data_IF_042332172396
#
_entry.id   IF_042332172396
#
_cell.length_a   1.000
_cell.length_b   1.000
_cell.length_c   1.000
_cell.angle_alpha   90.00
_cell.angle_beta   90.00
_cell.angle_gamma   90.00
#
_symmetry.space_group_name_H-M   'P 1'
#
loop_
_entity.id
_entity.type
_entity.pdbx_description
1 polymer ?
#
# COMPACT_ATOMS: atom_id res chain seq x y z
N UNK A 1 -0.29 -6.23 0.89
CA UNK A 1 -0.47 -6.12 -0.95
C UNK A 1 1.25 -5.74 -1.19
N UNK A 2 1.01 -6.89 -2.58
CA UNK A 2 2.24 -6.11 -3.12
C UNK A 2 1.63 -5.62 -4.34
N UNK A 3 2.60 -4.80 -4.71
CA UNK A 3 2.65 -3.68 -5.73
C UNK A 3 4.14 -3.94 -6.79
N UNK A 4 3.62 -4.15 -7.94
CA UNK A 4 4.76 -3.86 -8.91
C UNK A 4 4.84 -2.54 -9.22
N UNK A 5 6.12 -1.78 -8.81
CA UNK A 5 6.35 -0.43 -9.50
C UNK A 5 7.77 -0.36 -10.09
N UNK A 6 8.15 0.63 -10.94
CA UNK A 6 9.35 0.60 -11.73
C UNK A 6 10.47 0.76 -11.14
N UNK A 7 10.67 0.97 -9.61
CA UNK A 7 11.66 0.70 -8.60
C UNK A 7 11.73 -0.67 -8.08
N UNK A 8 10.94 -1.81 -8.66
CA UNK A 8 10.67 -2.88 -8.13
C UNK A 8 9.75 -3.26 -7.60
N UNK A 9 9.89 -4.69 -6.72
CA UNK A 9 8.40 -5.16 -5.81
C UNK A 9 8.25 -3.86 -4.86
N UNK A 10 7.32 -3.49 -4.29
CA UNK A 10 7.29 -3.28 -3.04
C UNK A 10 6.06 -3.67 -2.38
N UNK A 11 6.29 -4.08 -1.29
CA UNK A 11 4.78 -4.15 -0.43
C UNK A 11 4.64 -3.45 0.77
N UNK A 12 3.53 -2.80 0.61
CA UNK A 12 2.61 -1.82 1.25
C UNK A 12 2.10 -2.36 2.49
N UNK A 13 1.65 -2.10 3.43
CA UNK A 13 1.17 -2.57 4.45
C UNK A 13 -0.17 -1.74 5.13
N UNK A 14 -1.55 -2.14 4.53
CA UNK A 14 -2.33 -1.46 5.27
C UNK A 14 -2.93 -1.99 6.46
N UNK A 15 -3.20 -1.30 7.05
CA UNK A 15 -3.15 -1.19 8.79
C UNK A 15 -5.00 -1.31 9.15
N UNK A 16 -5.30 -2.32 10.16
CA UNK A 16 -6.64 -1.77 10.38
C UNK A 16 -7.38 -2.62 9.13
N UNK A 17 -7.23 -3.11 8.69
CA UNK A 17 -7.78 -3.63 7.31
C UNK A 17 -9.66 -4.34 7.55
N UNK A 18 -9.31 -4.78 9.12
CA UNK A 18 -10.70 -5.84 9.37
C UNK A 18 -12.20 -4.36 9.99
N UNK A 19 -11.57 -3.09 9.96
CA UNK A 19 -12.50 -2.07 10.37
C UNK A 19 -12.67 -1.32 8.96
N UNK A 20 -12.24 -1.69 7.87
CA UNK A 20 -12.51 -1.09 6.46
C UNK A 20 -13.29 -1.99 5.80
N UNK A 21 -14.72 -1.46 4.94
CA UNK A 21 -15.25 -1.67 3.65
C UNK A 21 -14.56 -2.28 2.81
N UNK A 22 -15.05 -3.21 1.54
CA UNK A 22 -14.13 -3.84 0.50
C UNK A 22 -13.74 -2.01 -0.16
N UNK A 23 -14.80 -1.46 -0.39
CA UNK A 23 -14.65 0.06 -0.56
C UNK A 23 -13.61 0.99 -0.31
N UNK A 24 -13.53 0.61 0.76
CA UNK A 24 -12.35 1.38 1.14
C UNK A 24 -10.74 0.58 1.23
N UNK A 25 -10.55 -0.54 1.55
CA UNK A 25 -9.73 -1.50 1.35
C UNK A 25 -8.93 -1.11 -0.62
N UNK A 26 -10.23 -0.91 -1.36
CA UNK A 26 -9.91 -0.85 -3.08
C UNK A 26 -9.39 0.12 -2.97
N UNK A 27 -9.99 1.28 -2.11
CA UNK A 27 -9.05 2.83 -2.20
C UNK A 27 -8.03 2.84 -1.81
N UNK A 28 -7.46 2.35 -0.42
CA UNK A 28 -6.48 2.50 0.22
C UNK A 28 -5.30 1.30 -1.07
N UNK A 29 -5.26 0.63 -1.41
CA UNK A 29 -4.63 -0.10 -2.65
C UNK A 29 -4.57 0.50 -3.92
N UNK A 30 -5.37 1.43 -4.75
CA UNK A 30 -4.96 2.15 -5.45
C UNK A 30 -4.28 3.26 -5.41
N UNK A 31 -4.33 4.07 -4.40
CA UNK A 31 -3.26 5.30 -3.59
C UNK A 31 -1.90 4.86 -3.36
N UNK A 32 -2.13 3.32 -2.65
CA UNK A 32 -0.47 2.60 -2.43
C UNK A 32 0.07 2.34 -4.02
N UNK A 33 -0.77 1.83 -4.80
CA UNK A 33 -0.30 1.69 -6.32
C UNK A 33 0.19 3.61 -6.89
N UNK A 34 -0.39 3.75 -6.86
CA UNK A 34 -0.10 5.39 -7.38
C UNK A 34 1.12 5.71 -6.56
N UNK A 35 1.47 5.91 -5.41
CA UNK A 35 2.12 6.33 -4.68
C UNK A 35 3.58 5.49 -4.79
N UNK A 36 3.31 4.07 -5.01
CA UNK A 36 4.58 3.19 -5.18
C UNK A 36 5.14 3.80 -6.98
N UNK A 37 4.31 4.03 -7.91
CA UNK A 37 4.82 4.39 -9.74
C UNK A 37 4.77 5.75 -8.91
N UNK A 38 4.32 6.39 -8.28
CA UNK A 38 5.10 7.50 -8.19
C UNK A 38 6.66 7.62 -7.76
N UNK A 39 7.04 6.44 -6.29
CA UNK A 39 8.27 6.72 -5.88
C UNK A 39 7.94 7.17 -4.32
N UNK A 40 6.59 7.58 -3.54
CA UNK A 40 6.50 8.40 -2.94
C UNK A 40 5.83 7.34 -1.62
N UNK A 41 6.13 6.20 -1.48
CA UNK A 41 5.92 4.88 -0.39
C UNK A 41 6.62 5.58 0.43
N UNK A 42 6.34 6.60 1.60
CA UNK A 42 6.97 6.30 3.18
C UNK A 42 7.80 4.93 3.64
N UNK A 43 8.63 4.87 4.15
CA UNK A 43 9.46 3.94 4.98
C UNK A 43 8.13 3.41 6.41
N UNK A 44 7.51 4.16 6.92
CA UNK A 44 6.23 3.94 7.40
C UNK A 44 5.24 3.02 7.01
N UNK A 45 4.68 3.18 5.50
CA UNK A 45 4.27 2.33 4.82
C UNK A 45 4.65 1.48 4.56
N UNK A 46 5.61 0.90 4.16
CA UNK A 46 6.41 -0.27 3.89
C UNK A 46 6.65 -1.53 5.15
N UNK A 47 6.61 -0.66 6.48
CA UNK A 47 7.80 -0.84 7.23
C UNK A 47 6.55 -1.21 8.96
N UNK A 48 6.40 -2.51 9.11
CA UNK A 48 5.61 -2.78 10.91
C UNK A 48 4.63 -2.93 10.35
N UNK A 49 4.04 -4.12 10.08
CA UNK A 49 2.66 -5.01 9.75
C UNK A 49 3.22 -6.61 10.16
N UNK A 50 2.46 -7.14 11.71
CA UNK A 50 2.49 -8.54 11.37
C UNK A 50 1.20 -8.81 10.92
#
# INVERSE_FOLDING_TARGET
>A
VAVSSDRGLVVPVLRNAEHMSLAEIEGGIATFGKKARDGKLSIDEMTGGT
#
